data_IF_461076155101
#
_entry.id   IF_461076155101
#
_cell.length_a   1.000
_cell.length_b   1.000
_cell.length_c   1.000
_cell.angle_alpha   90.00
_cell.angle_beta   90.00
_cell.angle_gamma   90.00
#
_symmetry.space_group_name_H-M   'P 1'
#
loop_
_entity.id
_entity.type
_entity.pdbx_description
1 polymer ?
#
# COMPACT_ATOMS: atom_id res chain seq x y z
N UNK A 1 12.14 10.20 18.59
CA UNK A 1 12.58 11.22 17.53
C UNK A 1 11.32 11.48 16.27
N UNK A 2 11.45 12.64 15.76
CA UNK A 2 10.33 12.43 14.78
C UNK A 2 11.34 13.20 13.71
N UNK A 3 10.48 12.89 12.01
CA UNK A 3 11.66 13.38 10.64
C UNK A 3 10.52 13.88 9.99
N UNK A 4 10.35 15.00 9.30
CA UNK A 4 9.53 15.52 9.11
C UNK A 4 9.90 16.07 7.64
N UNK A 5 9.22 15.17 6.46
CA UNK A 5 9.91 15.73 5.10
C UNK A 5 8.29 16.17 4.08
N UNK A 6 7.73 17.27 4.45
CA UNK A 6 6.51 17.67 3.77
C UNK A 6 6.92 18.96 2.99
N UNK A 7 6.28 18.72 1.13
CA UNK A 7 6.11 19.65 0.99
C UNK A 7 5.09 20.59 1.02
N UNK A 8 4.65 21.64 1.12
CA UNK A 8 3.39 22.17 1.58
C UNK A 8 2.52 22.41 0.43
N UNK A 9 3.55 22.50 -0.88
CA UNK A 9 3.22 23.41 -1.58
C UNK A 9 2.60 21.91 -2.91
N UNK A 10 2.69 21.01 -2.77
CA UNK A 10 2.62 19.85 -3.96
C UNK A 10 1.58 18.87 -3.15
N UNK A 11 1.01 18.87 -2.13
CA UNK A 11 0.61 17.86 -0.63
C UNK A 11 2.21 16.65 -0.97
N UNK A 12 2.81 16.77 -1.08
CA UNK A 12 3.82 15.39 -1.08
C UNK A 12 4.12 15.68 0.46
N UNK A 13 4.44 14.38 0.88
CA UNK A 13 5.62 14.31 2.18
C UNK A 13 5.14 12.65 2.38
N UNK A 14 6.38 12.81 3.24
CA UNK A 14 7.02 11.90 4.13
C UNK A 14 7.01 11.72 5.59
N UNK A 15 6.78 11.46 6.47
CA UNK A 15 6.62 12.47 8.29
C UNK A 15 6.51 10.60 8.85
N UNK A 16 7.80 10.87 9.74
CA UNK A 16 7.91 9.60 10.59
C UNK A 16 7.87 10.23 12.10
N UNK A 17 7.45 9.19 12.86
CA UNK A 17 7.10 9.86 14.32
C UNK A 17 7.78 8.44 15.13
N UNK A 18 8.75 8.39 16.26
CA UNK A 18 9.05 7.18 16.70
C UNK A 18 9.46 7.51 17.97
N UNK A 19 9.30 6.12 18.80
CA UNK A 19 9.29 6.66 19.93
C UNK A 19 10.46 4.99 20.51
N UNK A 20 11.05 5.30 21.69
CA UNK A 20 11.79 3.82 22.38
C UNK A 20 11.81 4.10 24.39
N UNK A 21 11.34 3.34 24.32
CA UNK A 21 11.38 2.90 26.27
C UNK A 21 11.62 1.87 26.10
N UNK A 22 12.75 2.10 27.61
CA UNK A 22 13.69 1.07 28.05
C UNK A 22 13.24 0.99 29.51
N UNK A 23 13.27 0.08 29.96
CA UNK A 23 12.94 -0.22 31.59
C UNK A 23 13.39 -1.70 32.53
N UNK A 24 14.59 -1.89 32.59
CA UNK A 24 14.81 -3.00 33.37
C UNK A 24 15.22 -3.88 32.16
N UNK A 25 14.34 -5.39 31.92
CA UNK A 25 14.33 -6.20 30.88
C UNK A 25 13.63 -5.49 29.95
N UNK A 26 12.35 -4.97 29.76
CA UNK A 26 11.59 -4.54 28.71
C UNK A 26 11.73 -3.76 28.08
N UNK A 27 12.05 -3.68 26.86
CA UNK A 27 11.54 -2.10 25.34
C UNK A 27 10.92 -2.33 24.98
N UNK A 28 10.09 -0.91 24.93
CA UNK A 28 8.99 -0.81 23.97
C UNK A 28 9.14 0.28 23.40
N UNK A 29 8.81 -0.16 21.49
CA UNK A 29 9.25 0.83 21.12
C UNK A 29 7.75 1.01 20.06
N UNK A 30 7.25 2.21 19.53
CA UNK A 30 6.62 2.24 18.45
C UNK A 30 7.30 3.16 17.05
N UNK A 31 6.51 2.98 16.14
CA UNK A 31 6.69 3.90 14.84
C UNK A 31 5.53 4.08 14.40
N UNK A 32 5.23 5.57 13.46
CA UNK A 32 4.38 5.64 12.92
C UNK A 32 4.74 6.38 11.45
N UNK A 33 4.31 6.46 10.82
CA UNK A 33 4.35 6.77 9.21
C UNK A 33 3.71 7.01 8.37
N UNK A 34 3.72 8.54 8.04
CA UNK A 34 2.93 8.80 6.75
C UNK A 34 3.02 9.49 5.67
N UNK A 35 3.11 8.83 4.57
CA UNK A 35 2.97 9.61 3.25
C UNK A 35 1.80 9.76 2.48
N UNK A 36 2.02 10.91 1.16
CA UNK A 36 1.35 11.35 0.98
C UNK A 36 1.66 12.13 -0.26
N UNK A 37 0.95 11.75 -1.61
CA UNK A 37 0.94 12.77 -2.65
C UNK A 37 -0.09 12.94 -3.23
N UNK A 38 -0.04 14.19 -3.39
CA UNK A 38 -0.98 14.71 -4.52
C UNK A 38 -0.73 15.36 -6.08
N UNK A 39 -0.82 14.62 -7.10
CA UNK A 39 -0.68 15.15 -8.39
C UNK A 39 -1.78 15.76 -9.40
N UNK A 40 -1.61 16.53 -10.25
CA UNK A 40 -3.11 16.96 -10.99
C UNK A 40 -2.42 17.67 -12.48
N UNK A 41 -3.46 17.53 -13.32
CA UNK A 41 -3.13 17.51 -14.66
C UNK A 41 -1.75 17.08 -15.16
N UNK A 42 -1.33 15.95 -14.62
CA UNK A 42 -0.15 15.12 -15.10
C UNK A 42 -0.70 14.57 -16.86
N UNK A 43 0.39 15.18 -17.95
CA UNK A 43 -0.59 14.85 -19.41
C UNK A 43 0.58 13.60 -19.79
N UNK A 44 0.15 13.09 -21.16
CA UNK A 44 0.83 11.35 -22.04
C UNK A 44 0.28 11.78 -22.67
N UNK A 45 1.23 11.66 -23.90
CA UNK A 45 1.12 11.40 -25.42
C UNK A 45 1.02 10.06 -26.11
N UNK A 46 0.19 9.28 -25.98
CA UNK A 46 0.77 7.58 -26.70
C UNK A 46 -0.20 8.06 -28.44
N UNK A 47 0.82 7.16 -29.00
CA UNK A 47 0.43 6.85 -30.27
C UNK A 47 0.89 5.67 -31.28
N UNK A 48 -0.27 5.21 -31.32
CA UNK A 48 0.26 3.96 -32.39
C UNK A 48 -0.13 3.54 -33.52
N UNK A 49 0.87 2.93 -34.51
CA UNK A 49 0.45 2.63 -35.73
C UNK A 49 0.29 1.87 -35.87
N UNK A 50 -0.86 1.24 -37.01
CA UNK A 50 -1.04 -0.48 -37.46
C UNK A 50 -1.34 -0.13 -38.46
N UNK A 51 0.15 -1.35 -39.44
CA UNK A 51 -0.17 -1.40 -40.80
C UNK A 51 -1.37 -2.39 -40.98
N UNK A 52 -2.12 -1.95 -41.74
CA UNK A 52 -3.43 -2.87 -42.47
C UNK A 52 -2.88 -3.69 -43.43
N UNK A 53 -3.61 -4.63 -43.52
CA UNK A 53 -3.14 -5.71 -45.14
C UNK A 53 -3.40 -5.17 -46.20
N UNK A 54 -4.07 -4.10 -46.45
CA UNK A 54 -3.81 -3.22 -47.76
C UNK A 54 -2.72 -1.84 -47.71
N UNK A 55 -1.57 -2.31 -46.77
CA UNK A 55 -0.91 -1.73 -46.41
C UNK A 55 -0.62 -0.13 -46.01
N UNK A 56 -1.72 0.14 -46.20
CA UNK A 56 -2.27 1.38 -45.09
C UNK A 56 -2.48 1.76 -43.78
N UNK A 57 -1.64 2.49 -43.48
CA UNK A 57 -1.28 2.91 -41.92
C UNK A 57 -2.67 3.76 -41.37
N UNK A 58 -2.96 2.72 -40.04
CA UNK A 58 -4.08 3.17 -39.23
C UNK A 58 -3.54 4.13 -37.66
N UNK A 59 -3.89 5.35 -37.22
CA UNK A 59 -2.99 5.48 -36.29
C UNK A 59 -4.11 6.00 -35.46
N UNK A 60 -4.11 5.41 -33.81
CA UNK A 60 -4.74 5.81 -32.68
C UNK A 60 -3.92 6.63 -31.77
N UNK A 61 -3.93 8.01 -31.85
CA UNK A 61 -3.93 9.00 -30.40
C UNK A 61 -4.52 8.74 -29.36
N UNK A 62 -3.73 9.02 -28.01
CA UNK A 62 -4.25 9.26 -27.03
C UNK A 62 -3.86 10.32 -25.62
N UNK A 63 -4.21 10.82 -25.64
CA UNK A 63 -3.37 12.20 -25.11
C UNK A 63 -4.44 12.85 -23.85
N UNK A 64 -3.85 12.54 -22.43
CA UNK A 64 -4.38 13.25 -20.99
C UNK A 64 -4.42 14.99 -21.02
N UNK A 65 -6.00 15.06 -20.97
CA UNK A 65 -6.06 16.19 -20.63
C UNK A 65 -6.84 16.63 -19.78
N UNK A 66 -6.69 15.48 -18.92
CA UNK A 66 -7.09 16.28 -17.18
C UNK A 66 -6.73 14.89 -16.39
N UNK A 67 -5.77 14.90 -15.42
CA UNK A 67 -5.68 13.65 -14.00
C UNK A 67 -5.57 14.39 -12.84
N UNK A 68 -6.38 13.56 -12.05
CA UNK A 68 -6.01 13.37 -10.55
C UNK A 68 -5.30 12.20 -9.99
N UNK A 69 -3.86 12.05 -9.38
CA UNK A 69 -3.56 11.20 -8.69
C UNK A 69 -2.99 11.64 -7.60
N UNK A 70 -4.14 10.82 -6.38
CA UNK A 70 -3.86 11.28 -5.19
C UNK A 70 -3.42 9.69 -4.32
N UNK A 71 -2.70 9.74 -3.17
CA UNK A 71 -2.59 8.47 -2.38
C UNK A 71 -2.07 8.79 -0.86
N UNK A 72 -2.51 7.97 -0.14
CA UNK A 72 -2.05 8.73 1.57
C UNK A 72 -1.90 7.20 2.24
N UNK A 73 -0.41 6.69 2.36
CA UNK A 73 0.08 5.48 2.90
C UNK A 73 -0.10 6.19 4.52
N UNK A 74 -0.83 5.18 6.10
CA UNK A 74 -0.31 4.89 6.91
C UNK A 74 0.70 3.46 7.39
N UNK A 75 1.35 4.07 8.42
CA UNK A 75 2.49 2.52 8.79
C UNK A 75 2.44 2.60 10.03
N UNK A 76 1.97 1.66 10.77
CA UNK A 76 2.07 1.98 11.98
C UNK A 76 2.90 0.49 12.70
N UNK A 77 3.58 0.50 13.70
CA UNK A 77 4.38 -0.31 14.26
C UNK A 77 4.46 -0.44 16.13
N UNK A 78 4.26 -0.82 16.61
CA UNK A 78 4.43 -1.21 18.02
C UNK A 78 5.18 -2.47 18.52
N UNK A 79 6.26 -2.47 19.02
CA UNK A 79 7.31 -3.72 19.51
C UNK A 79 7.65 -3.75 20.43
N UNK A 80 7.36 -4.62 21.52
CA UNK A 80 7.37 -4.98 22.55
C UNK A 80 8.98 -6.07 22.93
N UNK A 81 9.76 -6.04 23.23
CA UNK A 81 10.75 -7.13 23.63
C UNK A 81 11.33 -6.79 25.26
N UNK A 82 11.43 -8.43 25.91
CA UNK A 82 11.61 -8.35 26.88
C UNK A 82 12.71 -9.90 27.39
N UNK A 83 13.94 -9.47 27.82
CA UNK A 83 14.72 -10.69 28.04
C UNK A 83 15.49 -10.50 29.49
N UNK A 84 15.11 -12.05 30.00
CA UNK A 84 15.97 -12.26 31.58
C UNK A 84 17.75 -12.10 31.29
N UNK A 85 18.10 -11.83 30.01
CA UNK A 85 19.50 -12.01 29.39
C UNK A 85 20.21 -13.50 29.44
N UNK A 86 19.65 -14.62 30.43
CA UNK A 86 19.95 -16.03 30.33
C UNK A 86 19.28 -17.20 30.00
N UNK A 87 17.78 -16.98 29.93
CA UNK A 87 17.01 -18.12 29.87
C UNK A 87 15.46 -17.90 29.46
N UNK A 88 15.20 -16.58 29.32
CA UNK A 88 14.13 -16.33 28.29
C UNK A 88 13.94 -14.70 28.00
N UNK A 89 13.30 -14.88 26.60
CA UNK A 89 13.17 -14.09 25.59
C UNK A 89 11.58 -14.14 24.93
N UNK A 90 10.81 -12.74 25.24
CA UNK A 90 9.39 -12.79 24.44
C UNK A 90 9.71 -11.09 23.56
N UNK A 91 9.10 -11.58 22.60
CA UNK A 91 8.98 -10.12 21.54
C UNK A 91 7.59 -10.57 20.95
N UNK A 92 7.38 -9.28 20.64
CA UNK A 92 6.09 -9.46 20.08
C UNK A 92 5.85 -8.00 19.14
N UNK A 93 5.31 -8.11 18.14
CA UNK A 93 5.15 -6.99 16.78
C UNK A 93 3.70 -6.90 16.60
N UNK A 94 3.36 -5.71 16.58
CA UNK A 94 1.91 -5.49 15.86
C UNK A 94 2.69 -4.31 14.95
N UNK A 95 1.97 -4.77 13.19
CA UNK A 95 2.40 -3.52 12.39
C UNK A 95 1.02 -3.81 11.59
N UNK A 96 0.76 -2.25 10.90
CA UNK A 96 -0.54 -1.94 10.39
C UNK A 96 0.01 -1.00 9.75
N UNK A 97 -0.55 -1.39 8.15
CA UNK A 97 -0.50 -0.57 6.85
C UNK A 97 -1.73 -0.18 6.65
N UNK A 98 -1.94 0.94 6.25
CA UNK A 98 -3.27 1.46 5.83
C UNK A 98 -3.03 2.25 4.25
N UNK A 99 -4.00 2.14 3.58
CA UNK A 99 -3.02 2.58 2.39
C UNK A 99 -4.81 3.31 1.38
N UNK A 100 -5.05 4.89 0.78
CA UNK A 100 -5.68 5.08 0.47
C UNK A 100 -5.39 5.77 -0.68
N UNK A 101 -6.20 5.23 -2.17
CA UNK A 101 -6.29 6.29 -2.79
C UNK A 101 -8.04 6.41 -3.04
N UNK A 102 -8.55 7.89 -2.86
CA UNK A 102 -9.80 8.06 -2.89
C UNK A 102 -10.60 8.08 -3.77
N UNK A 103 -9.68 8.81 -5.00
CA UNK A 103 -10.52 9.18 -6.49
C UNK A 103 -9.03 9.40 -7.14
N UNK A 104 -8.93 8.78 -7.96
CA UNK A 104 -7.61 8.80 -9.18
C UNK A 104 -8.48 8.65 -10.60
N UNK A 105 -8.22 9.82 -11.23
CA UNK A 105 -8.84 9.78 -12.62
C UNK A 105 -8.18 10.11 -13.45
N UNK A 106 -8.38 9.40 -15.01
CA UNK A 106 -7.45 10.32 -15.94
C UNK A 106 -8.64 10.16 -17.20
N UNK A 107 -9.10 11.39 -18.02
CA UNK A 107 -9.13 11.68 -19.12
C UNK A 107 -8.57 12.09 -20.43
N UNK A 108 -9.02 11.22 -21.25
CA UNK A 108 -8.02 11.49 -22.73
C UNK A 108 -9.36 11.71 -23.77
N UNK A 109 -8.26 12.08 -24.26
CA UNK A 109 -8.25 12.37 -25.54
C UNK A 109 -8.24 11.47 -26.81
N UNK A 110 -8.99 10.79 -27.31
CA UNK A 110 -8.75 9.79 -28.50
C UNK A 110 -9.10 10.44 -30.10
N UNK A 111 -8.33 10.04 -30.64
CA UNK A 111 -8.47 10.17 -32.03
C UNK A 111 -8.07 8.62 -32.71
N UNK A 112 -9.15 8.31 -33.13
CA UNK A 112 -9.00 6.68 -33.89
C UNK A 112 -9.39 7.02 -35.56
N UNK A 113 -8.44 7.21 -36.41
CA UNK A 113 -9.04 7.62 -37.29
C UNK A 113 -9.82 8.83 -37.86
N UNK A 114 -10.65 8.98 -38.19
CA UNK A 114 -11.30 9.54 -38.16
C UNK A 114 -12.38 10.00 -37.15
N UNK A 115 -12.14 9.58 -36.03
CA UNK A 115 -13.13 9.69 -34.97
C UNK A 115 -12.26 10.28 -34.12
N UNK A 116 -13.19 11.34 -33.24
CA UNK A 116 -12.65 11.58 -32.03
C UNK A 116 -13.60 11.48 -30.78
N UNK A 117 -13.16 11.00 -29.86
CA UNK A 117 -14.24 10.65 -28.51
C UNK A 117 -13.10 10.85 -27.60
N UNK A 118 -13.80 11.05 -25.92
CA UNK A 118 -13.43 10.94 -24.43
C UNK A 118 -13.42 9.30 -23.81
N UNK A 119 -12.53 9.25 -23.41
CA UNK A 119 -12.09 8.09 -22.39
C UNK A 119 -11.67 8.66 -20.99
N UNK A 120 -12.73 8.00 -20.16
CA UNK A 120 -12.65 8.50 -18.14
C UNK A 120 -12.21 7.15 -18.17
N UNK A 121 -11.22 7.15 -17.49
CA UNK A 121 -10.82 5.87 -16.50
C UNK A 121 -10.77 6.77 -14.92
N UNK A 122 -11.16 5.77 -13.74
CA UNK A 122 -11.23 6.41 -12.53
C UNK A 122 -10.76 5.07 -11.33
N UNK A 123 -10.27 5.06 -10.48
CA UNK A 123 -9.68 4.28 -9.36
C UNK A 123 -10.00 4.80 -8.12
N UNK A 124 -10.67 3.87 -7.36
CA UNK A 124 -10.39 4.36 -5.96
C UNK A 124 -9.96 2.95 -5.02
N UNK A 125 -9.15 2.87 -4.61
CA UNK A 125 -8.30 1.71 -3.85
C UNK A 125 -8.54 1.90 -2.05
N UNK A 126 -8.65 0.90 -1.49
CA UNK A 126 -8.46 1.06 0.15
C UNK A 126 -8.06 -0.11 0.46
N UNK A 127 -6.31 -0.27 1.36
CA UNK A 127 -6.73 -1.49 2.40
C UNK A 127 -5.61 -1.32 3.52
N UNK A 128 -6.38 -2.47 4.27
CA UNK A 128 -5.73 -2.39 5.25
C UNK A 128 -5.52 -3.72 5.57
N UNK A 129 -4.00 -3.90 6.19
CA UNK A 129 -3.43 -5.25 6.41
C UNK A 129 -2.48 -5.04 7.86
N UNK A 130 -3.01 -5.59 9.18
CA UNK A 130 -2.05 -5.56 10.41
C UNK A 130 -1.73 -7.06 10.36
N UNK A 131 -0.52 -6.87 10.98
CA UNK A 131 0.03 -8.09 11.11
C UNK A 131 0.54 -8.51 12.84
N UNK A 132 0.24 -9.12 13.58
CA UNK A 132 0.54 -9.56 14.73
C UNK A 132 1.24 -10.50 14.61
N UNK A 133 3.00 -10.42 15.18
CA UNK A 133 3.80 -11.40 15.16
C UNK A 133 4.34 -11.68 16.76
N UNK A 134 4.41 -12.84 17.46
CA UNK A 134 5.07 -13.45 18.60
C UNK A 134 5.97 -14.33 18.70
N UNK A 135 6.95 -14.22 19.25
CA UNK A 135 7.81 -15.06 19.72
C UNK A 135 8.48 -14.60 20.62
N UNK A 136 8.51 -16.32 21.62
CA UNK A 136 9.05 -16.69 22.78
C UNK A 136 9.58 -17.93 22.55
N UNK A 137 10.97 -17.42 23.53
CA UNK A 137 12.09 -18.73 24.12
C UNK A 137 12.15 -18.37 25.15
N UNK A 138 12.13 -19.82 25.66
CA UNK A 138 12.66 -20.59 26.80
C UNK A 138 13.72 -21.40 27.01
N UNK A 139 14.58 -21.28 27.57
CA UNK A 139 15.75 -22.54 28.02
C UNK A 139 15.31 -22.93 29.86
N UNK A 140 14.70 -24.34 29.26
CA UNK A 140 14.30 -25.06 30.66
C UNK A 140 15.38 -25.48 31.75
N UNK A 141 16.56 -26.61 30.64
CA UNK A 141 17.60 -27.17 31.20
C UNK A 141 18.76 -26.50 30.38
N UNK A 142 20.19 -26.93 30.52
CA UNK A 142 21.38 -26.65 29.76
C UNK A 142 21.47 -27.10 28.51
N UNK A 143 20.01 -28.63 28.49
CA UNK A 143 20.03 -29.72 26.98
C UNK A 143 18.81 -29.45 26.66
N UNK A 144 17.95 -28.73 26.91
CA UNK A 144 16.34 -28.56 26.80
C UNK A 144 15.96 -26.65 26.46
N UNK A 145 15.43 -26.93 25.57
CA UNK A 145 14.82 -25.29 25.08
C UNK A 145 12.98 -25.17 24.21
N UNK A 146 12.80 -24.34 24.83
CA UNK A 146 11.41 -23.97 23.96
C UNK A 146 10.77 -23.19 23.79
N UNK A 147 10.47 -23.27 22.03
CA UNK A 147 10.78 -22.15 20.97
C UNK A 147 9.36 -22.00 21.05
N UNK A 148 8.25 -21.30 21.13
CA UNK A 148 7.33 -20.84 20.39
C UNK A 148 6.79 -19.41 19.27
N UNK A 149 6.60 -19.92 18.03
CA UNK A 149 6.07 -18.45 17.51
C UNK A 149 4.68 -18.34 17.13
N UNK A 150 4.14 -17.33 17.26
CA UNK A 150 2.86 -17.12 16.37
C UNK A 150 2.87 -16.36 15.54
N UNK A 151 2.73 -15.76 14.41
CA UNK A 151 1.49 -14.54 13.36
C UNK A 151 0.61 -14.82 13.08
N UNK A 152 0.03 -13.93 13.06
CA UNK A 152 -1.63 -13.74 12.76
C UNK A 152 -1.46 -12.31 12.00
N UNK A 153 -2.57 -12.17 10.88
CA UNK A 153 -2.34 -11.96 9.16
C UNK A 153 -4.10 -11.03 9.07
N UNK A 154 -4.47 -10.06 9.26
CA UNK A 154 -5.68 -9.51 8.57
C UNK A 154 -5.53 -8.88 7.06
N UNK A 155 -6.00 -9.20 5.81
CA UNK A 155 -6.18 -8.22 4.94
C UNK A 155 -7.30 -7.62 4.28
N UNK A 156 -7.37 -6.29 4.44
CA UNK A 156 -9.24 -6.24 3.94
C UNK A 156 -8.65 -5.30 2.33
N UNK A 157 -8.84 -5.76 1.43
CA UNK A 157 -8.57 -4.27 0.14
C UNK A 157 -10.18 -4.02 -0.77
N UNK A 158 -10.21 -3.05 -0.93
CA UNK A 158 -11.77 -2.74 -1.40
C UNK A 158 -11.07 -1.94 -2.49
N UNK A 159 -11.76 -2.33 -3.89
CA UNK A 159 -10.95 -1.47 -5.11
C UNK A 159 -12.83 -1.12 -5.96
N UNK A 160 -12.39 0.11 -6.53
CA UNK A 160 -13.25 0.24 -7.75
C UNK A 160 -13.48 0.89 -8.67
N UNK A 161 -13.21 0.49 -9.55
CA UNK A 161 -13.20 0.59 -11.14
C UNK A 161 -13.89 0.90 -12.18
N UNK A 162 -13.82 2.25 -12.52
CA UNK A 162 -14.38 2.50 -13.30
C UNK A 162 -13.81 3.20 -15.26
N UNK A 163 -14.31 2.56 -16.05
CA UNK A 163 -13.86 2.85 -17.40
C UNK A 163 -15.45 3.10 -18.63
N UNK A 164 -14.98 4.26 -19.42
CA UNK A 164 -15.82 5.03 -20.21
C UNK A 164 -14.75 4.98 -21.66
N UNK A 165 -15.37 4.46 -22.11
CA UNK A 165 -15.02 4.70 -23.46
C UNK A 165 -16.32 4.72 -24.39
N UNK A 166 -17.15 5.20 -24.76
CA UNK A 166 -18.55 4.94 -25.15
C UNK A 166 -19.10 3.70 -24.42
N UNK A 167 -18.60 3.20 -24.01
CA UNK A 167 -19.64 2.07 -23.22
C UNK A 167 -18.98 2.15 -21.50
N UNK A 168 -19.95 2.69 -20.69
CA UNK A 168 -19.23 2.41 -19.99
C UNK A 168 -18.99 1.25 -18.42
N UNK A 169 -17.59 1.07 -18.36
CA UNK A 169 -17.68 -0.16 -17.45
C UNK A 169 -17.07 0.13 -15.93
N UNK A 170 -18.00 -0.67 -15.10
CA UNK A 170 -17.66 -0.78 -13.87
C UNK A 170 -17.48 -1.71 -13.00
N UNK A 171 -16.69 -2.10 -12.22
CA UNK A 171 -16.36 -2.71 -11.21
C UNK A 171 -15.81 -2.54 -9.95
N UNK A 172 -16.28 -3.43 -9.24
CA UNK A 172 -16.03 -3.26 -7.19
C UNK A 172 -15.35 -4.65 -6.75
N UNK A 173 -14.52 -4.89 -6.11
CA UNK A 173 -14.02 -6.05 -5.98
C UNK A 173 -13.82 -6.01 -3.91
N UNK A 174 -14.15 -6.57 -2.97
CA UNK A 174 -13.93 -6.44 -1.53
C UNK A 174 -13.25 -7.68 -1.46
N UNK A 175 -12.31 -7.78 -1.25
CA UNK A 175 -11.20 -8.66 -0.72
C UNK A 175 -11.11 -8.59 0.65
N UNK A 176 -11.11 -10.11 1.57
CA UNK A 176 -10.72 -10.13 3.56
C UNK A 176 -10.22 -11.34 3.13
N UNK A 177 -9.33 -11.40 3.53
CA UNK A 177 -7.93 -12.29 3.99
C UNK A 177 -7.82 -12.36 5.41
N UNK A 178 -7.83 -14.01 6.29
CA UNK A 178 -7.03 -13.95 7.18
C UNK A 178 -6.30 -14.99 7.63
N UNK A 179 -5.19 -15.13 8.14
CA UNK A 179 -4.00 -16.70 8.33
C UNK A 179 -3.92 -16.18 9.73
N UNK A 180 -3.20 -17.62 10.44
CA UNK A 180 -3.08 -18.01 11.24
C UNK A 180 -1.43 -18.99 10.92
N UNK A 181 -0.44 -18.97 11.63
CA UNK A 181 0.52 -19.51 11.48
C UNK A 181 0.91 -19.93 12.76
N UNK A 182 1.34 -20.94 13.71
CA UNK A 182 1.87 -20.93 14.88
C UNK A 182 2.50 -22.06 14.98
N UNK A 183 3.71 -22.28 15.36
CA UNK A 183 4.42 -23.38 16.04
C UNK A 183 5.62 -23.37 17.06
N UNK A 184 5.29 -24.68 17.14
CA UNK A 184 6.08 -24.39 19.01
C UNK A 184 6.82 -26.21 18.91
N UNK A 185 8.58 -25.79 19.32
CA UNK A 185 9.67 -26.71 19.25
C UNK A 185 10.44 -26.74 20.34
#
# INVERSE_FOLDING_TARGET
GMDLTSALTTLQGDDMVYGKWNKGKSELSFSYDVSGYKTKGEKSKQSADYTLTDGSIYTIERNDVESLRKSISHDAKLTYNWSDSTATVFQASLNGAFNNTPDNYTVKDIVDGTRQYKATSRAKDKSYSPVLDIYFFRQLTPCQSVTANAVATYISTQTSSYYDEGTPYKYDVDGKTASLLSEVI
#
